data_IF_588587965947
#
_entry.id   IF_588587965947
#
_cell.length_a   1.000
_cell.length_b   1.000
_cell.length_c   1.000
_cell.angle_alpha   90.00
_cell.angle_beta   90.00
_cell.angle_gamma   90.00
#
_symmetry.space_group_name_H-M   'P 1'
#
loop_
_entity.id
_entity.type
_entity.pdbx_description
1 polymer ?
#
# COMPACT_ATOMS: atom_id res chain seq x y z
N UNK A 1 -15.70 -1.86 -2.20
CA UNK A 1 -14.12 -2.20 -2.11
C UNK A 1 -13.91 -3.67 -2.84
N UNK A 2 -12.74 -3.00 -3.12
CA UNK A 2 -12.41 -4.61 -4.14
C UNK A 2 -12.44 -6.10 -3.16
N UNK A 3 -13.06 -7.32 -3.78
CA UNK A 3 -13.10 -8.62 -2.62
C UNK A 3 -12.45 -9.27 -3.35
N UNK A 4 -12.19 -10.19 -2.29
CA UNK A 4 -10.86 -11.62 -3.17
C UNK A 4 -11.32 -12.10 -3.92
N UNK A 5 -10.69 -12.94 -4.71
CA UNK A 5 -11.07 -13.35 -6.10
C UNK A 5 -11.33 -12.43 -7.62
N UNK A 6 -11.53 -11.40 -7.09
CA UNK A 6 -11.22 -10.03 -8.57
C UNK A 6 -9.93 -9.84 -8.74
N UNK A 7 -10.03 -9.44 -9.87
CA UNK A 7 -8.80 -8.76 -10.30
C UNK A 7 -8.42 -7.70 -10.76
N UNK A 8 -7.48 -6.85 -10.57
CA UNK A 8 -6.62 -5.44 -11.10
C UNK A 8 -6.33 -5.71 -12.10
N UNK A 9 -6.53 -4.74 -12.99
CA UNK A 9 -5.52 -4.26 -14.21
C UNK A 9 -4.11 -4.42 -14.27
N UNK A 10 -3.71 -5.12 -14.66
CA UNK A 10 -2.35 -4.79 -14.37
C UNK A 10 -1.56 -3.86 -15.49
N UNK A 11 -2.23 -3.58 -16.33
CA UNK A 11 -1.62 -1.98 -17.54
C UNK A 11 -2.45 -0.73 -16.40
N UNK A 12 -2.42 -0.85 -14.91
CA UNK A 12 -2.33 0.43 -14.65
C UNK A 12 -1.38 0.68 -14.66
N UNK A 13 -0.88 2.17 -14.97
CA UNK A 13 0.21 2.89 -14.82
C UNK A 13 0.31 3.75 -13.17
N UNK A 14 1.76 3.10 -12.62
CA UNK A 14 2.13 3.80 -11.37
C UNK A 14 3.38 4.60 -11.33
N UNK A 15 3.35 5.53 -10.56
CA UNK A 15 4.94 6.10 -10.16
C UNK A 15 4.98 6.07 -8.69
N UNK A 16 6.37 5.44 -8.76
CA UNK A 16 6.34 4.55 -7.47
C UNK A 16 8.34 5.31 -7.33
N UNK A 17 8.17 4.86 -5.86
CA UNK A 17 9.57 5.47 -5.46
C UNK A 17 10.58 3.80 -4.88
N UNK A 18 11.63 3.81 -5.66
CA UNK A 18 12.54 2.62 -4.76
C UNK A 18 13.59 2.64 -5.53
N UNK A 19 14.80 2.43 -4.00
CA UNK A 19 16.59 2.46 -4.15
C UNK A 19 16.75 3.69 -4.50
N UNK A 20 16.00 4.93 -3.83
CA UNK A 20 16.28 5.90 -4.11
C UNK A 20 15.96 6.86 -5.57
N UNK A 21 15.38 6.05 -6.19
CA UNK A 21 14.73 6.83 -7.22
C UNK A 21 13.05 6.72 -7.59
N UNK A 22 13.01 7.10 -8.37
CA UNK A 22 11.43 8.21 -8.84
C UNK A 22 11.26 7.01 -10.33
N UNK A 23 10.27 6.21 -10.22
CA UNK A 23 9.76 5.31 -11.57
C UNK A 23 9.15 5.20 -11.90
N UNK A 24 8.74 5.35 -13.11
CA UNK A 24 6.99 5.02 -14.24
C UNK A 24 7.20 3.59 -14.60
N UNK A 25 5.70 2.85 -13.53
CA UNK A 25 5.94 1.70 -14.17
C UNK A 25 4.33 1.14 -14.34
N UNK A 26 4.17 -0.01 -14.28
CA UNK A 26 2.55 -0.62 -14.55
C UNK A 26 2.44 -1.46 -13.32
N UNK A 27 1.04 -1.65 -12.46
CA UNK A 27 0.91 -2.44 -11.67
C UNK A 27 1.83 -4.02 -12.10
N UNK A 28 1.65 -4.60 -13.39
CA UNK A 28 1.69 -6.00 -13.82
C UNK A 28 3.11 -6.32 -13.80
N UNK A 29 4.18 -4.94 -13.74
CA UNK A 29 5.42 -4.78 -13.95
C UNK A 29 5.98 -4.77 -11.97
N UNK A 30 5.30 -4.06 -11.70
CA UNK A 30 5.36 -3.98 -10.17
C UNK A 30 5.15 -4.93 -9.22
N UNK A 31 4.68 -5.89 -9.52
CA UNK A 31 3.92 -7.25 -8.83
C UNK A 31 5.00 -8.31 -9.59
N UNK A 32 5.91 -8.88 -8.91
CA UNK A 32 7.03 -10.01 -9.25
C UNK A 32 6.70 -10.96 -8.66
N UNK A 33 6.05 -11.23 -7.44
CA UNK A 33 4.74 -12.80 -6.85
C UNK A 33 3.52 -11.76 -5.82
N UNK A 34 3.67 -12.86 -5.01
CA UNK A 34 2.55 -12.35 -3.95
C UNK A 34 3.21 -11.60 -3.50
N UNK A 35 2.15 -10.01 -3.27
CA UNK A 35 2.76 -8.79 -2.75
C UNK A 35 1.48 -7.92 -1.67
N UNK A 36 2.06 -7.78 -0.73
CA UNK A 36 1.77 -7.06 0.22
C UNK A 36 1.24 -5.08 -0.22
N UNK A 37 -0.29 -4.92 -0.11
CA UNK A 37 0.07 -3.70 -0.32
C UNK A 37 -0.74 -2.66 0.34
N UNK A 38 -0.66 -2.07 1.21
CA UNK A 38 -0.81 -1.33 2.41
C UNK A 38 -1.09 0.40 1.88
N UNK A 39 -2.01 0.63 2.21
CA UNK A 39 -2.37 2.04 2.01
C UNK A 39 -2.75 3.04 3.19
N UNK A 40 -2.25 3.82 3.13
CA UNK A 40 -2.00 4.93 4.61
C UNK A 40 -2.46 6.49 3.67
N UNK A 41 -2.52 7.32 4.80
CA UNK A 41 -2.97 8.39 4.26
C UNK A 41 -2.15 9.83 3.76
N UNK A 42 -1.16 9.71 4.72
CA UNK A 42 0.15 10.75 4.67
C UNK A 42 1.14 10.55 5.43
N UNK A 43 2.35 10.92 4.58
CA UNK A 43 3.52 11.06 5.00
C UNK A 43 3.85 11.65 6.33
N UNK A 44 4.56 11.49 7.33
CA UNK A 44 5.18 12.23 8.44
C UNK A 44 3.81 12.34 9.61
N UNK A 45 3.01 11.64 9.42
CA UNK A 45 1.88 12.12 10.21
C UNK A 45 1.59 10.61 11.24
N UNK A 46 1.16 10.77 13.05
CA UNK A 46 1.61 9.48 13.90
C UNK A 46 1.05 8.45 13.36
N UNK A 47 -0.37 8.08 12.75
CA UNK A 47 -0.71 6.97 13.08
C UNK A 47 -0.29 6.07 11.52
N UNK A 48 -0.22 6.93 10.24
CA UNK A 48 0.82 6.56 8.94
C UNK A 48 2.11 5.77 9.54
N UNK A 49 2.68 6.62 10.42
CA UNK A 49 4.14 6.26 10.60
C UNK A 49 4.34 5.31 11.33
N UNK A 50 3.24 4.74 12.04
CA UNK A 50 2.93 3.63 13.17
C UNK A 50 3.01 2.21 12.03
N UNK A 51 1.69 2.55 10.94
CA UNK A 51 1.70 1.73 9.78
C UNK A 51 3.25 1.13 9.33
N UNK A 52 3.25 2.28 8.44
CA UNK A 52 4.91 2.10 7.58
C UNK A 52 5.72 1.81 8.81
N UNK A 53 6.27 1.99 9.73
CA UNK A 53 7.29 1.23 10.23
C UNK A 53 6.90 -0.10 11.23
N UNK A 54 5.55 -0.58 11.31
CA UNK A 54 5.75 -1.73 11.67
C UNK A 54 5.65 -3.11 10.00
N UNK A 55 5.56 -2.19 9.18
CA UNK A 55 5.44 -2.87 7.63
C UNK A 55 7.25 -2.90 7.26
N UNK A 56 8.20 -1.89 7.64
CA UNK A 56 9.50 -2.05 7.05
C UNK A 56 10.23 -3.01 8.28
N UNK A 57 9.40 -2.90 9.65
CA UNK A 57 10.27 -4.14 10.56
C UNK A 57 9.78 -5.09 10.19
N UNK A 58 9.13 -6.14 9.52
CA UNK A 58 8.67 -7.00 9.47
C UNK A 58 9.01 -7.39 7.71
N UNK A 59 9.61 -6.20 6.47
CA UNK A 59 9.67 -6.59 5.68
C UNK A 59 11.03 -7.38 5.10
N UNK A 60 11.69 -7.91 5.81
CA UNK A 60 12.49 -9.44 5.48
C UNK A 60 11.79 -10.04 6.12
N UNK A 61 11.22 -10.71 6.95
CA UNK A 61 10.39 -11.84 7.23
C UNK A 61 9.23 -12.33 6.28
N UNK A 62 8.32 -11.03 5.36
CA UNK A 62 7.83 -11.19 4.55
C UNK A 62 8.27 -11.88 3.60
N UNK A 63 9.55 -11.06 3.17
CA UNK A 63 9.85 -11.19 1.53
C UNK A 63 10.29 -12.79 1.58
N UNK A 64 11.24 -13.49 3.02
CA UNK A 64 11.58 -14.75 3.23
C UNK A 64 9.82 -16.20 3.42
N UNK A 65 9.04 -15.34 3.37
CA UNK A 65 7.13 -15.87 3.16
C UNK A 65 7.14 -16.27 1.48
N UNK A 66 7.62 -15.43 0.83
CA UNK A 66 7.11 -15.17 -0.39
C UNK A 66 6.96 -13.86 -0.64
N UNK A 67 6.84 -13.06 -0.08
CA UNK A 67 5.37 -11.81 -0.32
C UNK A 67 6.44 -10.50 -0.46
N UNK A 68 6.43 -9.50 -1.25
CA UNK A 68 6.64 -8.73 -1.37
C UNK A 68 5.89 -7.35 -0.47
N UNK A 69 6.42 -6.41 0.13
CA UNK A 69 5.54 -5.35 0.39
C UNK A 69 5.77 -3.88 -0.57
N UNK A 70 4.51 -3.25 -0.54
CA UNK A 70 4.48 -2.12 -1.23
C UNK A 70 3.50 -1.20 -0.54
N UNK A 71 3.67 0.37 -0.36
CA UNK A 71 2.91 1.08 -0.03
C UNK A 71 2.35 2.31 -0.62
N UNK A 72 1.33 2.20 -0.36
CA UNK A 72 0.28 3.55 -1.50
C UNK A 72 0.20 4.85 -0.50
N UNK A 73 -0.05 5.84 -1.03
CA UNK A 73 -0.39 7.32 -0.46
C UNK A 73 -0.39 8.22 -1.90
N UNK A 74 -0.97 9.10 -1.15
CA UNK A 74 -1.34 10.54 -2.57
C UNK A 74 -0.23 11.39 -2.30
N UNK A 75 0.61 11.26 -1.45
CA UNK A 75 1.94 12.29 -1.59
C UNK A 75 2.53 11.83 -2.46
N UNK A 76 3.49 13.27 -3.44
CA UNK A 76 3.90 12.72 -4.52
C UNK A 76 5.28 12.05 -4.13
N UNK A 77 6.01 11.86 -5.61
CA UNK A 77 7.43 11.38 -5.62
C UNK A 77 8.10 11.79 -5.09
N UNK A 78 8.46 13.09 -4.76
CA UNK A 78 9.20 14.07 -4.16
C UNK A 78 9.18 13.82 -2.68
N UNK A 79 8.21 13.83 -2.05
CA UNK A 79 7.57 13.75 -0.53
C UNK A 79 7.90 12.06 -0.61
N UNK A 80 7.81 11.45 -1.48
CA UNK A 80 8.00 9.76 -0.74
C UNK A 80 9.55 9.49 -0.93
N UNK A 81 10.14 10.16 -1.63
CA UNK A 81 11.64 10.14 -1.74
C UNK A 81 12.31 10.69 -0.69
N UNK A 82 11.71 11.53 -0.08
CA UNK A 82 12.33 12.30 1.17
C UNK A 82 11.66 11.27 2.51
N UNK A 83 10.78 10.95 2.57
CA UNK A 83 10.21 9.88 3.49
C UNK A 83 10.78 8.33 3.43
N UNK A 84 11.19 7.87 2.14
CA UNK A 84 12.03 6.48 1.92
C UNK A 84 13.56 6.86 2.55
N UNK A 85 14.16 8.03 2.41
CA UNK A 85 15.29 8.00 2.85
C UNK A 85 15.41 8.39 4.64
N UNK A 86 14.56 9.16 5.27
CA UNK A 86 14.46 9.56 6.34
C UNK A 86 14.11 8.01 7.73
N UNK A 87 13.55 7.58 6.58
CA UNK A 87 12.61 6.13 7.55
C UNK A 87 13.73 4.78 7.04
N UNK A 88 14.71 5.05 5.75
CA UNK A 88 15.59 4.14 5.72
C UNK A 88 14.34 2.70 5.02
N UNK A 89 13.63 3.13 4.61
CA UNK A 89 12.48 1.71 4.30
C UNK A 89 12.75 1.34 3.02
N UNK A 90 12.46 0.00 3.56
CA UNK A 90 13.43 -1.40 2.77
C UNK A 90 12.40 -2.15 1.58
N UNK A 91 11.23 -1.14 1.20
CA UNK A 91 10.17 -1.53 -0.02
C UNK A 91 9.68 -0.17 -1.13
N UNK A 92 8.87 -0.42 -1.73
CA UNK A 92 8.86 0.69 -2.59
C UNK A 92 7.43 1.18 -1.94
N UNK A 93 7.83 2.65 -2.38
CA UNK A 93 6.20 3.04 -2.00
C UNK A 93 5.85 4.11 -3.35
N UNK A 94 4.30 3.84 -3.74
CA UNK A 94 3.56 4.07 -4.24
C UNK A 94 3.06 5.67 -4.46
N UNK A 95 3.49 6.29 -5.25
CA UNK A 95 2.74 7.65 -5.34
C UNK A 95 1.62 7.92 -5.99
N UNK A 96 -0.02 8.06 -5.10
CA UNK A 96 -1.09 7.94 -6.45
C UNK A 96 -1.89 9.37 -6.27
N UNK A 97 -1.42 10.11 -6.24
CA UNK A 97 -2.16 11.74 -6.38
C UNK A 97 -3.77 11.78 -6.79
N UNK A 98 -3.94 10.94 -7.79
CA UNK A 98 -4.89 11.23 -8.57
C UNK A 98 -5.80 10.11 -8.13
N UNK A 99 -5.68 9.05 -7.07
CA UNK A 99 -6.77 7.99 -6.65
C UNK A 99 -6.93 7.41 -8.02
N UNK A 100 -5.78 6.67 -8.71
CA UNK A 100 -6.15 5.40 -9.60
C UNK A 100 -5.80 4.28 -9.20
N UNK A 101 -5.32 4.23 -8.31
CA UNK A 101 -4.87 2.88 -7.48
C UNK A 101 -6.59 3.08 -6.57
N UNK A 102 -6.47 3.94 -5.90
CA UNK A 102 -7.97 3.58 -4.85
C UNK A 102 -9.16 3.79 -5.57
N UNK A 103 -9.67 3.91 -6.94
CA UNK A 103 -10.79 3.79 -8.08
C UNK A 103 -10.36 2.41 -8.29
N UNK A 104 -9.14 1.76 -8.49
CA UNK A 104 -9.08 0.77 -8.91
C UNK A 104 -9.27 -0.40 -7.93
N UNK A 105 -9.30 -0.04 -6.97
CA UNK A 105 -9.70 -0.71 -5.31
C UNK A 105 -11.18 -1.00 -5.16
N UNK A 106 -11.35 0.41 -5.70
CA UNK A 106 -12.76 0.67 -5.43
C UNK A 106 -13.57 0.86 -3.89
N UNK A 107 -11.95 1.70 -3.69
CA UNK A 107 -11.84 2.00 -1.94
C UNK A 107 -12.16 3.76 -1.47
N UNK A 108 -12.80 4.60 -2.82
CA UNK A 108 -12.97 5.67 -2.53
C UNK A 108 -14.16 6.18 -1.24
N UNK A 109 -13.81 6.90 -0.33
CA UNK A 109 -14.51 6.81 0.48
C UNK A 109 -14.78 8.17 0.49
N UNK A 110 -15.96 8.60 1.59
CA UNK A 110 -16.25 9.90 2.24
C UNK A 110 -15.67 10.28 3.41
N UNK A 111 -14.71 11.16 3.48
CA UNK A 111 -14.12 11.46 4.75
C UNK A 111 -14.64 12.99 5.35
N UNK A 112 -14.53 12.96 6.83
CA UNK A 112 -14.91 14.14 7.13
C UNK A 112 -13.81 14.71 8.31
N UNK A 113 -13.10 15.98 8.21
CA UNK A 113 -12.02 16.42 8.85
C UNK A 113 -12.74 18.31 8.82
N UNK A 114 -12.86 18.63 10.56
CA UNK A 114 -13.57 19.71 10.81
C UNK A 114 -14.39 20.29 10.38
N UNK A 115 -15.26 19.46 10.23
CA UNK A 115 -16.86 20.22 9.69
C UNK A 115 -16.91 20.09 7.85
N UNK A 116 -15.84 19.65 7.08
CA UNK A 116 -15.66 19.47 6.16
C UNK A 116 -15.81 17.88 5.47
N UNK A 117 -16.67 18.16 4.10
CA UNK A 117 -16.50 16.74 3.88
C UNK A 117 -15.68 16.72 2.61
N UNK A 118 -14.92 15.53 2.32
CA UNK A 118 -13.88 14.85 1.19
C UNK A 118 -14.12 13.63 1.30
N UNK A 119 -13.33 13.41 -0.51
CA UNK A 119 -13.47 11.66 -0.89
C UNK A 119 -11.80 11.60 -0.68
N UNK A 120 -11.89 10.47 -0.31
CA UNK A 120 -10.52 10.19 -0.30
C UNK A 120 -10.21 8.52 0.27
N UNK A 121 -8.85 7.68 -0.05
CA UNK A 121 -8.77 6.60 -0.01
C UNK A 121 -8.82 6.06 1.45
N UNK A 122 -9.62 4.96 1.34
CA UNK A 122 -9.71 4.25 2.74
C UNK A 122 -8.62 4.22 3.18
N UNK A 123 -8.29 3.93 4.44
CA UNK A 123 -7.00 3.01 4.97
C UNK A 123 -7.34 1.60 4.93
N UNK A 124 -6.64 0.84 4.06
CA UNK A 124 -6.65 -0.72 3.82
C UNK A 124 -5.52 -1.28 3.50
N UNK A 125 -5.49 -2.62 3.82
CA UNK A 125 -4.60 -3.64 3.21
C UNK A 125 -5.07 -4.68 1.65
N UNK A 126 -4.41 -4.96 1.39
CA UNK A 126 -4.80 -6.17 -0.11
C UNK A 126 -3.36 -7.34 0.11
N UNK A 127 -3.74 -8.16 -0.08
CA UNK A 127 -2.99 -9.45 -0.45
C UNK A 127 -3.17 -9.68 -2.15
N UNK A 128 -2.23 -9.37 -3.03
CA UNK A 128 -2.38 -9.53 -4.48
C UNK A 128 -1.85 -10.66 -4.72
N UNK A 129 -2.17 -11.41 -5.51
CA UNK A 129 -1.15 -12.49 -6.58
C UNK A 129 -0.41 -11.90 -7.45
N UNK A 130 0.61 -12.39 -7.86
CA UNK A 130 1.67 -11.81 -9.33
C UNK A 130 0.43 -11.47 -10.42
N UNK A 131 -0.86 -11.95 -10.88
CA UNK A 131 -1.59 -11.59 -11.98
C UNK A 131 -2.27 -10.36 -11.31
N UNK A 132 -2.14 -10.12 -10.31
CA UNK A 132 -3.02 -8.90 -10.00
C UNK A 132 -4.79 -9.65 -9.08
N UNK A 133 -4.87 -10.64 -8.88
CA UNK A 133 -6.13 -11.47 -8.72
C UNK A 133 -5.92 -10.56 -6.99
N UNK A 134 -6.76 -10.42 -6.54
CA UNK A 134 -6.77 -9.35 -4.74
C UNK A 134 -6.96 -11.45 -4.05
N UNK A 135 -6.36 -11.58 -3.27
CA UNK A 135 -6.00 -12.65 -2.59
C UNK A 135 -7.05 -12.86 -0.86
N UNK A 136 -6.21 -11.63 0.08
CA UNK A 136 -7.20 -11.30 1.20
C UNK A 136 -7.07 -9.49 0.70
N UNK A 137 -8.75 -8.84 1.78
CA UNK A 137 -8.51 -7.71 2.06
C UNK A 137 -8.64 -7.48 3.73
N UNK A 138 -8.02 -6.37 3.96
CA UNK A 138 -8.03 -5.74 5.27
C UNK A 138 -8.38 -4.46 4.72
N UNK A 139 -9.80 -4.51 5.55
CA UNK A 139 -10.64 -2.92 5.65
C UNK A 139 -10.40 -2.43 6.90
N UNK A 140 -10.33 -2.74 8.33
CA UNK A 140 -9.89 -1.78 9.00
C UNK A 140 -8.16 -2.04 9.62
N UNK A 141 -7.22 -1.38 9.44
CA UNK A 141 -5.76 -1.47 9.29
C UNK A 141 -5.92 -1.11 10.74
N UNK A 142 -4.89 -2.06 11.78
CA UNK A 142 -4.55 -1.86 13.03
C UNK A 142 -2.90 -1.29 13.28
N UNK A 143 -3.03 0.28 13.00
CA UNK A 143 -1.78 1.15 12.89
C UNK A 143 -1.22 0.83 13.77
N UNK A 144 -1.00 -0.06 15.19
CA UNK A 144 -0.13 -0.36 16.06
C UNK A 144 0.52 -1.37 16.00
N UNK A 145 0.10 -2.12 14.87
CA UNK A 145 1.10 -3.30 14.78
C UNK A 145 0.48 -4.30 13.72
N UNK A 146 0.25 -3.21 12.68
CA UNK A 146 -0.06 -4.01 11.36
C UNK A 146 0.49 -5.23 10.76
N UNK A 147 1.71 -5.08 11.04
CA UNK A 147 2.56 -6.27 10.93
C UNK A 147 1.99 -7.91 11.32
N UNK A 148 1.47 -7.91 12.34
CA UNK A 148 0.89 -8.98 13.16
C UNK A 148 -0.26 -9.31 12.63
N UNK A 149 -1.38 -8.27 12.32
CA UNK A 149 -2.73 -8.23 11.49
C UNK A 149 -2.60 -9.09 10.15
N UNK A 150 -0.98 -8.51 9.17
CA UNK A 150 -1.29 -9.34 8.53
C UNK A 150 -0.35 -10.80 8.29
N UNK A 151 0.17 -10.99 9.76
CA UNK A 151 0.89 -12.58 9.46
C UNK A 151 -0.31 -13.10 9.64
N UNK A 152 -1.55 -13.08 10.32
CA UNK A 152 -2.61 -13.61 11.02
C UNK A 152 -3.45 -13.92 9.05
N UNK A 153 -3.49 -12.66 8.66
CA UNK A 153 -4.49 -12.82 7.23
C UNK A 153 -3.22 -13.91 6.25
N UNK A 154 -1.88 -13.60 6.10
CA UNK A 154 -1.40 -14.76 5.45
C UNK A 154 -1.34 -15.97 5.97
N UNK A 155 -1.72 -16.42 7.02
CA UNK A 155 -2.02 -17.54 7.46
C UNK A 155 -3.04 -18.01 7.21
N UNK A 156 -3.82 -17.45 6.67
CA UNK A 156 -5.58 -18.49 5.77
C UNK A 156 -5.33 -18.47 4.58
N UNK A 157 -4.06 -17.96 4.21
CA UNK A 157 -3.94 -18.42 2.29
C UNK A 157 -3.28 -19.42 2.18
#
# INVERSE_FOLDING_TARGET
MIAPGQKLDPALPLSVVRDGAEEKTTLGQLLRRRTILSVYMKNNTPGCDRQVDSLAAAATAFGRAGYDVIAVSRDSCGSHLRYAAKKKLPYTLVSDPDDALARATDSLVEKSMYGRTYTGPARAAYVLERDGTVLAVVEKVDTKDHAAQLRAVLKGL
#
